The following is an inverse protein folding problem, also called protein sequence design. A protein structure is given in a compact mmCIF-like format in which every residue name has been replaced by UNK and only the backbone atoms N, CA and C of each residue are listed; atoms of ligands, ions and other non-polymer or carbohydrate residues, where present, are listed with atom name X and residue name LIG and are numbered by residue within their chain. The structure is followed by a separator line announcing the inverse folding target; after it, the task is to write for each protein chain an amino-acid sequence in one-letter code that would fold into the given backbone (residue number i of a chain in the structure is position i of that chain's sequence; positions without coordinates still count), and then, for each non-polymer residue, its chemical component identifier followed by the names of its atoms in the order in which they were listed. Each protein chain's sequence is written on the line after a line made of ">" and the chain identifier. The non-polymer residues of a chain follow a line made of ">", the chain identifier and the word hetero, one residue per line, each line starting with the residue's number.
data_IF_915284392333
#
_entry.id   IF_915284392333
#
_cell.length_a   1.000
_cell.length_b   1.000
_cell.length_c   1.000
_cell.angle_alpha   90.00
_cell.angle_beta   90.00
_cell.angle_gamma   90.00
#
_symmetry.space_group_name_H-M   'P 1'
#
loop_
_entity.id
_entity.type
_entity.pdbx_description
1 polymer ?
#
# COMPACT_ATOMS: atom_id res chain seq x y z
N UNK A 1 27.78 47.35 -43.38
CA UNK A 1 28.79 46.31 -43.33
C UNK A 1 28.42 45.33 -41.63
N UNK A 2 27.85 44.52 -41.07
CA UNK A 2 27.91 44.31 -39.53
C UNK A 2 28.36 42.83 -40.46
N UNK A 3 29.30 42.78 -39.66
CA UNK A 3 30.58 41.09 -39.23
C UNK A 3 29.72 40.46 -38.11
N UNK A 4 29.28 39.42 -38.67
CA UNK A 4 28.47 38.38 -38.13
C UNK A 4 29.71 37.58 -37.23
N UNK A 5 30.11 37.17 -36.27
CA UNK A 5 30.68 36.79 -35.44
C UNK A 5 30.11 35.13 -35.30
N UNK A 6 31.41 33.90 -35.88
CA UNK A 6 30.38 32.57 -35.85
C UNK A 6 29.74 32.34 -34.67
N UNK A 7 29.16 31.17 -34.11
CA UNK A 7 28.30 30.61 -33.59
C UNK A 7 29.55 30.00 -32.31
N UNK A 8 29.06 30.61 -31.20
CA UNK A 8 29.78 30.08 -29.47
C UNK A 8 29.39 28.61 -29.54
N UNK A 9 30.04 27.29 -29.57
CA UNK A 9 29.21 26.33 -29.52
C UNK A 9 29.02 25.97 -27.86
N UNK A 10 28.74 25.11 -27.80
CA UNK A 10 27.96 24.72 -26.75
C UNK A 10 28.95 23.45 -25.82
N UNK A 11 30.17 24.04 -25.26
CA UNK A 11 30.88 23.58 -24.94
C UNK A 11 31.04 24.28 -23.82
N UNK A 12 30.60 23.95 -22.45
CA UNK A 12 30.72 24.19 -20.91
C UNK A 12 32.52 24.94 -21.05
N UNK A 13 32.22 25.98 -20.51
CA UNK A 13 33.39 26.67 -20.31
C UNK A 13 33.98 26.28 -18.92
N UNK A 14 35.18 25.46 -18.81
CA UNK A 14 35.80 24.79 -17.64
C UNK A 14 36.37 26.07 -17.28
N UNK A 15 35.77 26.87 -15.98
CA UNK A 15 36.08 27.64 -14.79
C UNK A 15 37.44 26.77 -14.37
N UNK A 16 38.38 27.72 -14.24
CA UNK A 16 40.11 27.00 -13.77
C UNK A 16 39.93 26.80 -12.24
N UNK A 17 39.22 26.62 -11.82
CA UNK A 17 38.78 26.03 -10.39
C UNK A 17 39.18 24.78 -10.03
N UNK A 18 40.64 24.28 -10.50
CA UNK A 18 40.19 22.47 -10.71
C UNK A 18 40.33 21.46 -9.85
N UNK A 19 40.31 22.04 -8.43
CA UNK A 19 39.67 21.54 -7.12
C UNK A 19 38.83 20.56 -6.96
N UNK A 20 37.80 21.15 -7.50
CA UNK A 20 36.25 20.92 -7.08
C UNK A 20 35.84 19.76 -8.76
N UNK A 21 36.42 19.45 -9.17
CA UNK A 21 35.56 18.45 -10.50
C UNK A 21 36.68 17.17 -10.30
N UNK A 22 35.81 15.88 -10.34
CA UNK A 22 35.93 14.51 -10.59
C UNK A 22 36.61 14.02 -11.69
N UNK A 23 38.08 13.46 -12.18
CA UNK A 23 38.80 13.93 -13.69
C UNK A 23 38.54 14.88 -14.56
N UNK A 24 37.99 16.00 -13.98
CA UNK A 24 38.32 17.21 -14.50
C UNK A 24 37.01 17.58 -15.19
N UNK A 25 36.02 16.71 -15.26
CA UNK A 25 35.17 16.55 -16.04
C UNK A 25 33.31 16.93 -15.24
N UNK A 26 33.23 16.20 -14.07
CA UNK A 26 32.40 16.21 -13.04
C UNK A 26 32.02 17.05 -11.89
N UNK A 27 31.62 17.81 -11.58
CA UNK A 27 31.65 18.74 -10.37
C UNK A 27 31.38 17.78 -9.28
N UNK A 28 32.15 17.45 -7.93
CA UNK A 28 32.22 16.77 -7.15
C UNK A 28 30.35 17.03 -6.23
N UNK A 29 29.75 18.11 -6.59
CA UNK A 29 28.73 18.61 -5.71
C UNK A 29 27.74 17.79 -6.41
N UNK A 30 27.77 17.54 -8.02
CA UNK A 30 26.88 16.66 -8.70
C UNK A 30 26.79 15.22 -8.59
N UNK A 31 28.53 14.73 -8.02
CA UNK A 31 28.45 13.66 -8.43
C UNK A 31 27.87 12.88 -7.01
N UNK A 32 28.06 13.93 -5.60
CA UNK A 32 28.04 13.33 -4.48
C UNK A 32 26.66 13.42 -4.70
N UNK A 33 25.65 14.22 -5.04
CA UNK A 33 23.83 14.42 -5.19
C UNK A 33 23.71 12.98 -5.94
N UNK A 34 24.53 12.98 -6.91
CA UNK A 34 24.09 11.42 -8.05
C UNK A 34 24.12 10.08 -7.16
N UNK A 35 24.98 10.15 -6.37
CA UNK A 35 25.66 9.01 -5.64
C UNK A 35 24.75 8.73 -4.49
N UNK A 36 23.87 9.99 -3.66
CA UNK A 36 23.65 9.75 -2.70
C UNK A 36 21.78 9.76 -3.36
N UNK A 37 21.33 10.04 -4.38
CA UNK A 37 20.07 9.79 -4.69
C UNK A 37 19.86 8.78 -5.40
N UNK A 38 20.93 7.86 -6.07
CA UNK A 38 21.37 6.68 -6.40
C UNK A 38 21.46 5.36 -5.36
N UNK A 39 22.27 5.89 -4.27
CA UNK A 39 22.21 4.98 -3.07
C UNK A 39 20.74 4.62 -2.58
N UNK A 40 19.73 6.18 -2.33
CA UNK A 40 18.89 6.23 -1.77
C UNK A 40 17.50 5.30 -3.01
N UNK A 41 17.43 5.72 -3.93
CA UNK A 41 16.94 4.88 -5.07
C UNK A 41 17.08 3.21 -5.06
N UNK A 42 18.59 2.64 -4.86
CA UNK A 42 18.98 1.08 -4.82
C UNK A 42 18.15 0.87 -3.74
N UNK A 43 18.37 1.58 -2.20
CA UNK A 43 18.19 1.37 -0.91
C UNK A 43 16.23 0.95 -1.29
N UNK A 44 15.53 2.24 -1.77
CA UNK A 44 14.25 2.48 -1.65
C UNK A 44 14.06 1.04 -2.61
N UNK A 45 14.15 0.73 -3.92
CA UNK A 45 14.03 -0.63 -4.63
C UNK A 45 14.15 -1.62 -4.22
N UNK A 46 15.40 -2.04 -2.93
CA UNK A 46 15.76 -3.34 -2.36
C UNK A 46 14.55 -3.25 -1.14
N UNK A 47 13.91 -2.19 -0.89
CA UNK A 47 13.29 -2.47 0.19
C UNK A 47 11.60 -2.76 -0.26
N UNK A 48 11.61 -2.12 -1.69
CA UNK A 48 10.50 -2.72 -1.88
C UNK A 48 10.40 -3.95 -2.55
N UNK A 49 11.72 -4.20 -3.26
CA UNK A 49 11.64 -5.99 -3.67
C UNK A 49 11.36 -6.61 -2.44
N UNK A 50 11.96 -6.05 -1.28
CA UNK A 50 12.63 -7.26 -0.07
C UNK A 50 11.40 -8.52 -0.34
N UNK A 51 10.28 -8.54 -0.57
CA UNK A 51 9.29 -9.64 -0.21
C UNK A 51 9.69 -10.68 -1.34
N UNK A 52 9.73 -10.10 -2.72
CA UNK A 52 10.03 -11.06 -3.41
C UNK A 52 11.27 -11.52 -3.23
N UNK A 53 12.96 -10.74 -3.02
CA UNK A 53 13.77 -11.72 -2.36
C UNK A 53 13.79 -12.54 -1.36
N UNK A 54 12.67 -12.32 -0.26
CA UNK A 54 13.21 -13.11 1.03
C UNK A 54 11.90 -14.19 0.61
N UNK A 55 11.24 -14.14 -0.55
CA UNK A 55 10.15 -15.14 -0.74
C UNK A 55 11.17 -16.56 -1.98
N UNK A 56 12.48 -16.06 -2.46
CA UNK A 56 13.46 -16.44 -3.57
C UNK A 56 14.16 -17.02 -2.68
N UNK A 57 14.41 -16.83 -1.15
CA UNK A 57 15.55 -17.31 -0.84
C UNK A 57 15.09 -18.64 0.03
N UNK A 58 14.06 -18.45 1.01
CA UNK A 58 13.53 -19.12 1.88
C UNK A 58 11.69 -19.72 1.51
N UNK A 59 11.95 -20.05 -0.23
CA UNK A 59 10.17 -20.75 -0.04
C UNK A 59 10.41 -21.35 -1.27
N UNK A 60 9.48 -22.48 -1.44
CA UNK A 60 9.90 -24.14 -3.03
C UNK A 60 9.51 -22.89 -4.04
N UNK A 61 9.78 -23.46 -5.36
CA UNK A 61 9.48 -22.93 -6.49
C UNK A 61 7.72 -22.86 -6.74
N UNK A 62 7.26 -23.89 -6.42
CA UNK A 62 5.66 -23.44 -5.86
C UNK A 62 5.20 -22.85 -5.48
N UNK A 63 5.45 -22.44 -4.04
CA UNK A 63 5.29 -21.19 -3.04
C UNK A 63 5.15 -19.73 -3.87
N UNK A 64 6.26 -19.54 -4.85
CA UNK A 64 6.94 -18.23 -5.29
C UNK A 64 6.41 -18.40 -6.86
N UNK A 65 5.62 -19.44 -7.34
CA UNK A 65 4.54 -19.11 -8.28
C UNK A 65 3.01 -18.88 -8.15
N UNK A 66 2.89 -19.48 -7.10
CA UNK A 66 1.54 -19.03 -6.43
C UNK A 66 1.67 -17.79 -6.20
N UNK A 67 2.54 -17.42 -5.45
CA UNK A 67 2.87 -16.13 -4.62
C UNK A 67 2.43 -14.86 -5.78
N UNK A 68 3.39 -15.16 -7.18
CA UNK A 68 3.20 -14.13 -8.43
C UNK A 68 2.31 -13.66 -8.68
N UNK A 69 1.28 -15.41 -9.17
CA UNK A 69 -0.19 -15.14 -9.56
C UNK A 69 -0.93 -14.47 -8.20
N UNK A 70 -1.02 -14.37 -7.07
CA UNK A 70 -1.68 -14.12 -6.54
C UNK A 70 -1.65 -12.50 -5.70
N UNK A 71 0.28 -12.47 -6.71
CA UNK A 71 0.48 -10.48 -6.23
C UNK A 71 0.02 -10.01 -7.70
N UNK A 72 -0.05 -10.82 -8.66
CA UNK A 72 -0.37 -9.86 -9.36
C UNK A 72 -2.11 -9.61 -10.17
N UNK A 73 -2.92 -10.60 -9.33
CA UNK A 73 -4.18 -10.32 -9.44
C UNK A 73 -4.44 -9.45 -8.29
N UNK A 74 -4.37 -9.54 -7.29
CA UNK A 74 -4.16 -8.56 -5.84
C UNK A 74 -3.63 -7.29 -6.43
N UNK A 75 -2.59 -7.45 -6.64
CA UNK A 75 -2.16 -6.02 -7.35
C UNK A 75 -2.45 -4.80 -8.17
N UNK A 76 -3.33 -5.83 -9.24
CA UNK A 76 -4.15 -5.07 -10.19
C UNK A 76 -5.66 -4.23 -9.64
N UNK A 77 -5.83 -4.78 -8.70
CA UNK A 77 -7.01 -4.47 -7.60
C UNK A 77 -6.47 -2.78 -6.82
N UNK A 78 -5.51 -3.26 -6.34
CA UNK A 78 -5.59 -2.25 -5.77
C UNK A 78 -4.51 -0.96 -6.64
N UNK A 79 -3.78 -0.95 -7.75
CA UNK A 79 -3.37 -0.10 -8.99
C UNK A 79 -4.64 0.59 -9.40
N UNK A 80 -5.40 -0.29 -9.81
CA UNK A 80 -7.04 -0.02 -10.52
C UNK A 80 -8.01 0.93 -9.51
N UNK A 81 -7.79 0.81 -8.85
CA UNK A 81 -9.10 1.43 -7.50
C UNK A 81 -8.25 2.29 -6.81
N UNK A 82 -7.04 1.68 -5.77
CA UNK A 82 -6.49 2.09 -4.95
C UNK A 82 -5.41 3.32 -4.96
N UNK A 83 -4.75 3.18 -6.36
CA UNK A 83 -3.63 4.42 -6.52
C UNK A 83 -4.26 5.60 -7.13
N UNK A 84 -5.42 5.11 -8.07
CA UNK A 84 -5.90 6.94 -8.15
C UNK A 84 -6.46 7.50 -7.40
N UNK A 85 -7.02 7.09 -5.94
CA UNK A 85 -7.45 7.57 -5.01
C UNK A 85 -6.74 8.31 -3.90
N UNK A 86 -4.90 7.20 -4.08
CA UNK A 86 -4.20 7.68 -3.15
C UNK A 86 -3.57 8.96 -4.20
N UNK A 87 -3.39 9.12 -5.47
CA UNK A 87 -2.91 9.90 -6.18
C UNK A 87 -3.47 11.39 -6.03
N UNK A 88 -4.95 11.01 -6.64
CA UNK A 88 -5.72 12.48 -6.37
C UNK A 88 -5.57 12.90 -4.80
N UNK A 89 -5.85 12.28 -4.34
CA UNK A 89 -5.80 13.03 -2.47
C UNK A 89 -4.76 12.98 -2.25
N UNK A 90 -3.36 12.59 -2.69
CA UNK A 90 -2.30 13.21 -2.45
C UNK A 90 -1.72 14.54 -2.90
N UNK A 91 -2.95 14.87 -3.93
CA UNK A 91 -2.34 16.23 -4.61
C UNK A 91 -3.78 17.18 -3.86
N UNK A 92 -4.63 16.74 -3.64
CA UNK A 92 -4.86 17.38 -2.88
C UNK A 92 -4.93 17.89 -1.68
N UNK A 93 -4.50 16.68 -0.47
CA UNK A 93 -3.79 17.21 0.45
C UNK A 93 -2.62 18.49 0.53
N UNK A 94 -1.44 18.38 -1.18
CA UNK A 94 -0.33 18.82 -0.76
C UNK A 94 -1.06 20.06 -1.29
N UNK A 95 -2.28 20.09 -1.98
CA UNK A 95 -2.75 22.30 -2.13
C UNK A 95 -3.33 22.88 -1.24
N UNK A 96 -3.78 21.72 0.18
CA UNK A 96 -4.83 22.31 1.34
C UNK A 96 -3.61 22.63 2.53
N UNK A 97 -2.27 21.49 2.46
CA UNK A 97 -1.07 21.57 3.53
C UNK A 97 0.01 22.09 3.24
N UNK A 98 0.30 22.62 1.98
CA UNK A 98 1.28 23.08 1.44
C UNK A 98 1.12 24.01 0.57
N UNK A 99 0.48 25.63 0.66
CA UNK A 99 0.01 26.43 0.28
C UNK A 99 1.45 26.98 -0.26
N UNK A 100 1.57 27.40 -1.90
CA UNK A 100 2.78 27.91 -2.70
C UNK A 100 3.28 29.26 -1.98
N UNK A 101 2.87 30.03 -0.99
CA UNK A 101 3.67 30.97 -0.31
C UNK A 101 3.77 30.91 1.00
N UNK A 102 5.38 31.11 1.45
CA UNK A 102 5.53 30.51 2.71
C UNK A 102 4.89 31.03 4.34
N UNK A 103 3.10 30.79 4.43
CA UNK A 103 2.48 31.03 5.01
C UNK A 103 2.19 29.48 5.68
N UNK A 104 1.97 29.42 6.96
CA UNK A 104 1.53 28.31 7.49
C UNK A 104 -0.44 27.76 6.66
N UNK A 105 -0.34 26.46 6.80
CA UNK A 105 -1.90 26.11 6.12
C UNK A 105 -3.02 26.94 6.82
N UNK A 106 -3.78 27.57 6.48
CA UNK A 106 -5.10 27.75 6.95
C UNK A 106 -5.49 26.80 7.83
N UNK A 107 -6.15 26.71 9.13
CA UNK A 107 -6.89 26.28 10.04
C UNK A 107 -8.10 25.49 9.13
N UNK A 108 -8.38 26.11 8.43
CA UNK A 108 -9.92 25.84 7.45
C UNK A 108 -9.15 24.82 6.25
N UNK A 109 -8.04 24.97 5.93
CA UNK A 109 -7.54 23.93 4.52
C UNK A 109 -7.39 22.77 5.73
N UNK A 110 -6.56 22.57 6.83
CA UNK A 110 -6.53 21.28 7.70
C UNK A 110 -7.61 20.64 7.92
N UNK A 111 -8.61 21.28 8.66
CA UNK A 111 -9.68 20.54 8.55
C UNK A 111 -10.54 20.01 7.37
N UNK A 112 -10.48 20.83 6.67
CA UNK A 112 -10.82 19.98 4.98
C UNK A 112 -10.05 18.88 4.75
N UNK A 113 -8.53 19.14 4.79
CA UNK A 113 -7.81 17.82 4.81
C UNK A 113 -8.35 16.53 5.31
N UNK A 114 -8.73 17.13 6.61
CA UNK A 114 -8.96 16.20 7.39
C UNK A 114 -10.18 15.34 7.23
N UNK A 115 -11.47 16.03 6.99
CA UNK A 115 -12.84 15.92 6.92
C UNK A 115 -12.46 14.40 5.53
N UNK A 116 -11.26 14.75 4.37
CA UNK A 116 -11.31 13.83 2.82
C UNK A 116 -10.70 12.90 3.69
N UNK A 117 -9.74 12.91 4.36
CA UNK A 117 -8.77 12.00 5.13
C UNK A 117 -9.88 11.24 5.48
N UNK A 118 -11.15 11.35 6.80
CA UNK A 118 -12.02 10.44 7.30
C UNK A 118 -12.75 10.20 6.17
N UNK A 119 -13.14 10.71 5.54
CA UNK A 119 -14.40 10.15 4.37
C UNK A 119 -13.86 8.98 3.85
N UNK A 120 -12.59 8.65 2.95
CA UNK A 120 -11.56 7.62 2.31
C UNK A 120 -11.74 6.51 4.05
N UNK A 121 -10.99 7.15 5.01
CA UNK A 121 -11.19 5.88 5.71
C UNK A 121 -12.40 5.16 6.18
N UNK A 122 -13.11 6.57 6.03
CA UNK A 122 -14.46 5.41 6.45
C UNK A 122 -14.86 4.44 5.40
N UNK A 123 -14.95 4.96 3.78
CA UNK A 123 -14.75 4.02 3.16
C UNK A 123 -14.00 2.82 2.88
N UNK A 124 -12.73 2.94 3.12
CA UNK A 124 -11.76 1.65 3.10
C UNK A 124 -12.67 0.66 4.38
N UNK A 125 -13.13 1.10 5.46
CA UNK A 125 -13.37 0.04 7.00
C UNK A 125 -14.90 -0.22 6.46
N UNK A 126 -15.72 0.13 5.83
CA UNK A 126 -16.60 -0.27 5.14
C UNK A 126 -16.21 -1.68 4.17
N UNK A 127 -15.52 -1.20 3.16
CA UNK A 127 -14.66 -2.01 1.78
C UNK A 127 -14.58 -3.26 2.94
N UNK A 128 -13.79 -3.29 3.83
CA UNK A 128 -13.01 -3.88 4.73
C UNK A 128 -14.27 -4.76 5.27
N UNK A 129 -14.87 -4.72 6.15
CA UNK A 129 -16.29 -5.32 6.34
C UNK A 129 -16.85 -6.30 5.25
N UNK A 130 -17.11 -5.70 4.08
CA UNK A 130 -17.78 -6.44 2.75
C UNK A 130 -16.72 -7.43 2.39
N UNK A 131 -15.12 -6.73 2.46
CA UNK A 131 -14.06 -8.04 1.89
C UNK A 131 -14.14 -9.01 2.50
N UNK A 132 -14.25 -9.22 4.11
CA UNK A 132 -13.26 -10.22 4.77
C UNK A 132 -14.71 -11.38 4.94
N UNK A 133 -15.59 -11.30 4.91
CA UNK A 133 -17.08 -12.52 4.51
C UNK A 133 -17.02 -13.04 3.03
N UNK A 134 -16.99 -11.68 2.22
CA UNK A 134 -17.04 -12.46 0.45
C UNK A 134 -15.77 -13.50 -0.21
N UNK A 135 -14.69 -12.96 0.93
CA UNK A 135 -13.58 -13.58 0.08
C UNK A 135 -13.33 -14.99 0.10
N UNK A 136 -13.67 -15.57 1.03
CA UNK A 136 -14.23 -17.23 1.24
C UNK A 136 -15.16 -17.71 0.13
N UNK A 137 -15.82 -17.29 -0.01
CA UNK A 137 -17.14 -17.53 -0.99
C UNK A 137 -16.97 -17.28 -2.18
N UNK A 138 -16.42 -15.77 -2.92
CA UNK A 138 -16.12 -15.76 -4.65
C UNK A 138 -14.43 -15.65 -4.60
N UNK A 139 -13.23 -15.91 -4.33
CA UNK A 139 -11.94 -15.93 -4.36
C UNK A 139 -12.26 -17.76 -5.18
N UNK A 140 -12.80 -18.93 -4.30
CA UNK A 140 -12.40 -20.21 -5.30
C UNK A 140 -13.41 -20.37 -6.69
N UNK A 141 -14.70 -19.10 -6.38
CA UNK A 141 -15.85 -19.33 -7.72
C UNK A 141 -15.05 -18.16 -8.68
N UNK A 142 -14.27 -17.35 -8.46
CA UNK A 142 -13.78 -16.22 -9.42
C UNK A 142 -12.46 -17.08 -10.44
N UNK A 143 -11.84 -18.17 -9.62
CA UNK A 143 -10.72 -18.87 -10.03
C UNK A 143 -11.10 -19.91 -10.76
N UNK A 144 -12.38 -20.66 -10.65
CA UNK A 144 -13.06 -21.53 -11.39
C UNK A 144 -13.32 -21.10 -12.67
N UNK A 145 -14.13 -19.65 -12.38
CA UNK A 145 -14.52 -19.43 -13.81
C UNK A 145 -13.73 -18.79 -14.65
N UNK A 146 -12.64 -17.96 -14.28
CA UNK A 146 -11.46 -16.99 -14.90
C UNK A 146 -10.41 -18.19 -15.30
N UNK A 147 -9.91 -19.07 -14.42
CA UNK A 147 -8.53 -20.21 -14.67
C UNK A 147 -8.99 -21.59 -15.34
N UNK A 148 -10.48 -22.16 -15.30
CA UNK A 148 -10.55 -22.97 -15.32
C UNK A 148 -9.96 -24.22 -14.27
N UNK A 149 -10.44 -25.66 -15.02
CA UNK A 149 -9.26 -26.68 -13.66
C UNK A 149 -7.75 -26.78 -13.49
N UNK A 150 -7.06 -25.82 -14.30
CA UNK A 150 -5.62 -25.70 -14.27
C UNK A 150 -5.20 -24.87 -13.26
N UNK A 151 -5.96 -24.08 -12.34
CA UNK A 151 -5.73 -23.50 -11.27
C UNK A 151 -6.57 -23.84 -10.18
N UNK A 152 -7.42 -24.50 -9.74
CA UNK A 152 -8.28 -25.04 -9.06
C UNK A 152 -7.51 -25.76 -7.76
N UNK A 153 -6.23 -25.11 -6.90
CA UNK A 153 -5.65 -26.55 -6.14
C UNK A 153 -6.12 -25.42 -4.67
N UNK A 154 -6.38 -26.15 -3.53
CA UNK A 154 -6.66 -25.52 -2.32
C UNK A 154 -5.55 -24.25 -1.62
N UNK A 155 -4.04 -24.72 -2.12
CA UNK A 155 -2.88 -23.50 -2.31
C UNK A 155 -3.23 -22.41 -2.62
N UNK A 156 -3.68 -22.17 -3.91
CA UNK A 156 -4.05 -20.77 -4.80
C UNK A 156 -5.23 -20.27 -4.27
N UNK A 157 -6.40 -21.11 -3.68
CA UNK A 157 -7.53 -20.02 -2.82
C UNK A 157 -7.23 -20.07 -2.08
N UNK A 158 -6.31 -20.65 -0.94
CA UNK A 158 -5.99 -19.92 0.30
C UNK A 158 -5.09 -18.89 0.28
N UNK A 159 -4.58 -18.80 -0.46
CA UNK A 159 -3.60 -17.71 -0.79
C UNK A 159 -4.14 -16.49 -0.87
N UNK A 160 -4.75 -16.60 -2.12
CA UNK A 160 -5.82 -15.39 -2.51
C UNK A 160 -6.64 -15.17 -1.90
N UNK A 161 -7.40 -15.76 -0.88
CA UNK A 161 -8.34 -15.43 0.09
C UNK A 161 -7.23 -14.05 1.37
N UNK A 162 -6.19 -15.08 1.43
CA UNK A 162 -5.50 -14.63 2.31
C UNK A 162 -4.78 -13.05 2.04
N UNK A 163 -4.63 -12.48 0.68
CA UNK A 163 -4.35 -11.54 -0.23
C UNK A 163 -5.44 -10.69 -0.25
N UNK A 164 -6.79 -11.08 -0.20
CA UNK A 164 -7.94 -10.40 -0.98
C UNK A 164 -7.92 -9.88 1.06
N UNK A 165 -7.53 -10.22 2.41
CA UNK A 165 -7.17 -9.76 3.64
C UNK A 165 -6.40 -8.61 3.27
N UNK A 166 -5.37 -8.45 2.92
CA UNK A 166 -4.27 -7.76 2.55
C UNK A 166 -4.79 -6.81 2.06
N UNK A 167 -5.62 -6.39 0.98
CA UNK A 167 -5.90 -5.35 0.04
C UNK A 167 -6.29 -4.16 0.71
N UNK A 168 -7.39 -4.38 2.15
CA UNK A 168 -7.77 -3.38 3.30
C UNK A 168 -6.43 -2.49 3.65
N UNK A 169 -5.66 -3.67 4.15
CA UNK A 169 -4.38 -2.82 4.41
C UNK A 169 -3.43 -2.05 4.19
N UNK A 170 -3.63 -1.99 2.55
CA UNK A 170 -2.48 -1.74 1.33
C UNK A 170 -3.19 -0.50 1.45
N UNK A 171 -4.67 -0.41 1.22
CA UNK A 171 -5.23 0.72 1.19
C UNK A 171 -5.62 1.62 2.30
N UNK A 172 -5.49 1.62 3.49
CA UNK A 172 -5.45 2.36 4.51
C UNK A 172 -4.20 2.63 4.67
N UNK A 173 -3.02 1.81 4.78
CA UNK A 173 -1.35 2.92 4.52
C UNK A 173 -1.11 3.69 3.07
N UNK A 174 -1.50 3.46 1.77
CA UNK A 174 -1.69 4.37 0.77
C UNK A 174 -2.28 5.37 1.27
N UNK A 175 -3.09 5.48 1.64
CA UNK A 175 -3.83 6.85 2.02
C UNK A 175 -3.28 7.91 3.40
N UNK A 176 -2.96 6.90 4.75
CA UNK A 176 -2.24 7.76 5.15
C UNK A 176 -0.82 7.78 4.82
N UNK A 177 0.03 7.67 4.16
CA UNK A 177 0.81 7.88 3.62
C UNK A 177 0.87 8.77 2.59
N UNK A 178 0.35 9.54 1.67
CA UNK A 178 -0.19 10.19 0.86
C UNK A 178 -0.80 11.61 1.80
N UNK A 179 -1.24 11.63 2.85
CA UNK A 179 -1.31 12.52 3.89
C UNK A 179 0.28 12.96 4.26
N UNK A 180 1.23 11.74 5.16
CA UNK A 180 2.19 12.14 5.48
C UNK A 180 3.03 12.99 4.59
N UNK A 181 3.05 12.30 3.11
CA UNK A 181 4.20 13.02 2.30
C UNK A 181 3.84 14.22 1.99
N UNK A 182 2.64 14.66 2.21
CA UNK A 182 1.94 15.82 2.32
C UNK A 182 2.09 17.19 2.85
N UNK A 183 1.75 16.70 4.03
CA UNK A 183 1.99 17.41 5.15
C UNK A 183 3.58 17.73 5.92
N UNK A 184 4.26 16.27 5.94
CA UNK A 184 5.42 16.65 6.55
C UNK A 184 6.75 17.61 5.92
N UNK A 185 7.59 18.35 6.54
CA UNK A 185 8.49 19.21 6.53
C UNK A 185 9.41 17.90 5.91
N UNK A 186 10.67 18.41 5.33
CA UNK A 186 11.89 17.56 5.56
C UNK A 186 12.48 17.40 6.14
N UNK A 187 12.54 17.34 7.13
CA UNK A 187 13.31 16.83 8.69
C UNK A 187 12.53 15.82 8.72
N UNK A 188 11.41 15.56 9.01
CA UNK A 188 10.17 14.48 8.92
C UNK A 188 10.37 13.43 8.14
N UNK A 189 10.58 14.15 6.92
CA UNK A 189 10.72 13.29 5.11
C UNK A 189 11.95 11.91 5.44
N UNK A 190 13.15 12.42 6.30
CA UNK A 190 14.25 12.12 6.49
C UNK A 190 14.04 11.08 7.40
N UNK A 191 13.46 11.31 8.82
CA UNK A 191 12.62 10.75 10.19
C UNK A 191 12.05 9.72 9.14
N UNK A 192 10.92 9.97 8.42
CA UNK A 192 9.76 8.50 8.29
C UNK A 192 11.28 7.88 6.87
N UNK A 193 12.11 7.78 6.53
CA UNK A 193 13.04 7.32 5.52
C UNK A 193 13.92 6.49 6.45
N UNK A 194 14.12 6.55 7.70
CA UNK A 194 14.83 6.18 8.71
C UNK A 194 13.63 4.89 9.75
N UNK A 195 12.45 5.29 9.68
CA UNK A 195 11.75 4.24 9.79
C UNK A 195 11.24 3.66 8.82
N UNK A 196 11.26 3.82 7.62
CA UNK A 196 11.13 2.48 6.36
C UNK A 196 12.07 1.43 6.72
N UNK A 197 13.33 1.75 7.26
CA UNK A 197 14.69 0.61 7.14
C UNK A 197 13.84 -0.07 8.76
N UNK A 198 13.42 0.38 9.89
CA UNK A 198 12.74 -0.46 11.07
C UNK A 198 11.41 -1.35 10.30
N UNK A 199 10.69 -0.94 9.45
CA UNK A 199 9.67 -1.21 9.02
C UNK A 199 9.69 -1.97 7.98
N UNK A 200 11.00 -2.39 7.29
CA UNK A 200 11.70 -3.90 6.75
C UNK A 200 11.95 -4.63 7.64
N UNK A 201 12.90 -3.96 8.48
CA UNK A 201 13.39 -4.98 9.67
C UNK A 201 11.87 -6.28 10.21
N UNK A 202 11.35 -5.04 10.38
CA UNK A 202 10.12 -5.65 11.02
C UNK A 202 9.11 -6.53 10.14
N UNK A 203 9.18 -6.80 8.86
CA UNK A 203 8.50 -7.39 7.66
C UNK A 203 9.66 -8.87 7.42
N UNK A 204 11.10 -8.37 7.57
CA UNK A 204 12.07 -9.72 7.71
C UNK A 204 11.98 -10.28 8.64
N UNK A 205 11.18 -10.35 9.92
CA UNK A 205 11.25 -10.61 11.01
C UNK A 205 9.87 -11.63 11.13
N UNK A 206 8.55 -10.93 10.65
CA UNK A 206 7.55 -11.41 10.42
C UNK A 206 7.20 -12.87 9.81
N UNK A 207 7.98 -12.40 7.94
CA UNK A 207 8.47 -13.45 7.43
C UNK A 207 9.17 -14.69 8.00
N UNK A 208 10.06 -14.14 8.30
CA UNK A 208 10.79 -15.60 9.36
C UNK A 208 9.94 -16.25 10.12
N UNK A 209 9.05 -15.71 10.88
CA UNK A 209 8.30 -16.25 11.70
C UNK A 209 7.24 -17.46 11.03
N UNK A 210 6.65 -16.50 10.21
CA UNK A 210 5.68 -17.27 9.31
C UNK A 210 6.40 -18.08 8.24
N UNK A 211 7.36 -17.95 7.47
CA UNK A 211 7.62 -18.92 6.79
C UNK A 211 8.77 -20.34 7.33
N UNK A 212 9.10 -19.81 8.19
CA UNK A 212 10.35 -20.95 9.26
C UNK A 212 9.49 -21.50 10.45
N UNK A 213 8.94 -20.71 11.09
CA UNK A 213 8.58 -21.77 12.18
C UNK A 213 6.93 -21.63 12.48
N UNK A 214 6.23 -21.02 11.57
CA UNK A 214 4.94 -21.35 10.66
C UNK A 214 4.80 -22.14 9.80
N UNK A 215 5.54 -22.66 8.75
CA UNK A 215 5.44 -23.58 7.90
C UNK A 215 4.20 -23.34 7.32
N UNK A 216 3.93 -21.73 6.99
CA UNK A 216 2.44 -21.07 5.86
C UNK A 216 2.69 -20.94 4.83
N UNK A 217 4.16 -21.39 4.09
CA UNK A 217 4.29 -21.50 2.86
C UNK A 217 3.99 -20.01 2.27
N UNK A 218 3.67 -19.81 0.99
CA UNK A 218 3.36 -18.27 0.13
C UNK A 218 2.29 -17.68 1.19
N UNK A 219 1.31 -18.30 2.19
CA UNK A 219 0.85 -17.19 2.91
C UNK A 219 1.26 -16.23 4.01
N UNK A 220 2.33 -17.32 4.09
CA UNK A 220 3.40 -16.38 5.57
C UNK A 220 3.64 -14.92 5.26
N UNK A 221 4.22 -15.03 3.80
CA UNK A 221 4.26 -13.50 3.32
C UNK A 221 3.47 -12.57 2.82
N UNK A 222 2.16 -13.27 3.03
CA UNK A 222 1.03 -12.26 2.96
C UNK A 222 0.64 -11.80 4.02
N UNK A 223 0.81 -12.67 5.12
CA UNK A 223 0.75 -12.27 6.99
C UNK A 223 1.33 -11.23 7.05
N UNK A 224 2.83 -11.53 6.77
CA UNK A 224 3.65 -10.78 6.89
C UNK A 224 3.90 -8.95 6.46
N UNK A 225 3.33 -9.29 5.13
CA UNK A 225 2.89 -7.62 4.75
C UNK A 225 2.04 -6.68 5.28
N UNK A 226 0.65 -8.06 5.77
CA UNK A 226 -0.66 -7.52 6.73
C UNK A 226 0.31 -6.88 7.98
N UNK A 227 0.98 -7.71 8.75
CA UNK A 227 1.96 -6.95 9.88
C UNK A 227 2.92 -5.53 9.35
N UNK A 228 3.27 -5.47 8.38
CA UNK A 228 3.94 -4.61 8.26
C UNK A 228 3.06 -3.08 7.63
N UNK A 229 2.04 -3.30 6.74
CA UNK A 229 1.32 -2.35 6.44
C UNK A 229 0.68 -1.70 7.91
N UNK A 230 -0.14 -3.15 8.95
CA UNK A 230 -0.31 -2.15 9.87
C UNK A 230 0.20 -1.15 10.88
N UNK A 231 1.87 -1.63 11.01
CA UNK A 231 2.62 -0.74 11.36
C UNK A 231 3.17 0.14 11.03
N UNK A 232 3.46 -0.01 9.74
CA UNK A 232 3.67 1.70 8.71
C UNK A 232 1.75 2.57 9.36
N UNK A 233 0.72 2.01 9.01
CA UNK A 233 -0.09 2.77 9.31
C UNK A 233 -0.20 3.55 10.42
N UNK A 234 -0.16 2.25 11.12
CA UNK A 234 -0.17 3.34 13.02
C UNK A 234 1.16 3.85 12.85
N UNK A 235 2.05 3.78 12.21
CA UNK A 235 3.30 4.82 12.69
C UNK A 235 2.65 6.66 11.50
N UNK A 236 1.90 6.13 10.45
CA UNK A 236 1.28 7.35 10.14
C UNK A 236 0.25 7.90 10.60
N UNK A 237 -0.77 7.03 11.19
CA UNK A 237 -1.83 7.59 12.20
C UNK A 237 -0.78 8.21 13.47
N UNK A 238 0.12 8.02 14.24
CA UNK A 238 0.32 8.54 15.03
C UNK A 238 1.18 10.12 14.62
N UNK A 239 1.76 10.30 13.32
CA UNK A 239 2.05 11.43 12.91
C UNK A 239 0.98 12.32 12.46
N UNK A 240 0.23 11.93 11.76
CA UNK A 240 -0.83 12.53 11.51
C UNK A 240 -1.88 13.13 12.45
N UNK A 241 -1.67 12.20 13.90
CA UNK A 241 -2.57 12.87 15.42
C UNK A 241 -1.42 13.97 15.30
N UNK A 242 -0.20 13.65 15.82
CA UNK A 242 0.64 15.13 15.90
C UNK A 242 0.53 16.24 15.21
N UNK A 243 0.26 16.14 14.10
CA UNK A 243 0.20 17.32 13.09
C UNK A 243 -1.30 17.60 13.28
N UNK A 244 -2.38 17.56 13.66
CA UNK A 244 -3.61 17.78 13.59
C UNK A 244 -3.47 18.51 15.08
N UNK A 245 -2.47 17.82 16.03
CA UNK A 245 -2.87 18.77 18.01
C UNK A 245 -2.52 19.93 17.35
N UNK A 246 -1.49 20.75 16.37
CA UNK A 246 -0.78 21.37 16.44
C UNK A 246 -1.96 22.24 16.11
N UNK A 247 -3.14 22.22 15.11
CA UNK A 247 -4.69 22.54 14.81
C UNK A 247 -5.21 23.04 15.81
N UNK A 248 -5.69 22.06 17.18
CA UNK A 248 -6.38 22.13 18.13
C UNK A 248 -7.18 20.63 17.61
N UNK A 249 -7.07 20.07 16.84
CA UNK A 249 -7.47 18.60 16.45
C UNK A 249 -7.24 17.23 16.25
N UNK A 250 -7.92 16.13 16.13
CA UNK A 250 -6.95 14.94 16.29
C UNK A 250 -8.19 14.23 15.33
N UNK A 251 -7.18 12.96 14.80
CA UNK A 251 -7.72 12.09 14.37
C UNK A 251 -8.35 10.88 15.23
N UNK A 252 -9.68 10.89 15.49
CA UNK A 252 -10.05 9.59 16.64
C UNK A 252 -10.60 8.03 15.69
N UNK A 253 -10.26 7.61 15.69
CA UNK A 253 -10.77 6.08 15.52
C UNK A 253 -12.10 5.91 15.54
N UNK A 254 -12.93 6.34 16.39
CA UNK A 254 -14.12 6.04 15.86
C UNK A 254 -15.12 6.87 15.04
N UNK A 255 -14.10 8.23 14.34
CA UNK A 255 -14.50 8.76 13.24
C UNK A 255 -14.30 8.20 12.09
N UNK A 256 -13.99 7.15 11.92
CA UNK A 256 -13.54 6.33 10.52
C UNK A 256 -14.12 4.76 11.03
N UNK A 257 -13.97 4.23 12.18
CA UNK A 257 -14.72 3.12 12.11
C UNK A 257 -16.33 2.75 11.90
N UNK A 258 -16.68 1.85 11.12
CA UNK A 258 -18.14 1.87 11.28
C UNK A 258 -18.86 1.59 11.76
N UNK A 259 -20.67 1.44 11.96
CA UNK A 259 -21.06 1.83 13.58
C UNK A 259 -21.06 -0.20 13.68
N UNK A 260 -21.37 -0.09 14.75
CA UNK A 260 -21.24 -1.16 15.99
C UNK A 260 -21.87 -2.66 15.48
N UNK A 261 -23.45 -2.25 14.92
CA UNK A 261 -24.18 -3.31 14.14
C UNK A 261 -23.80 -3.44 12.79
N UNK A 262 -23.36 -2.58 12.01
CA UNK A 262 -22.17 -2.82 10.95
C UNK A 262 -21.28 -3.81 11.02
N UNK A 263 -20.25 -3.73 11.81
CA UNK A 263 -19.13 -4.69 12.70
C UNK A 263 -19.69 -5.34 13.24
N UNK A 264 -21.00 -5.90 13.44
CA UNK A 264 -21.41 -7.28 14.07
C UNK A 264 -21.95 -8.10 12.71
N UNK A 265 -22.79 -7.44 11.96
CA UNK A 265 -23.48 -8.16 10.64
C UNK A 265 -22.45 -9.13 9.85
N UNK A 266 -20.83 -7.89 9.60
CA UNK A 266 -19.88 -8.46 9.40
C UNK A 266 -19.19 -9.75 9.89
N UNK A 267 -19.21 -9.62 11.12
CA UNK A 267 -18.31 -10.70 11.49
C UNK A 267 -19.48 -11.96 12.19
N UNK A 268 -20.41 -11.98 12.04
CA UNK A 268 -22.05 -13.07 11.44
C UNK A 268 -21.63 -13.33 10.22
N UNK A 269 -21.91 -12.75 9.20
CA UNK A 269 -21.96 -12.57 7.89
C UNK A 269 -20.12 -13.99 8.01
N UNK A 270 -19.03 -13.46 7.96
CA UNK A 270 -17.82 -13.84 8.08
C UNK A 270 -17.70 -15.61 8.77
N UNK A 271 -18.68 -15.41 9.76
CA UNK A 271 -18.71 -17.06 10.48
C UNK A 271 -19.94 -17.62 9.15
N UNK A 272 -20.56 -17.39 9.02
CA UNK A 272 -21.76 -18.15 8.32
C UNK A 272 -20.92 -18.57 6.90
N UNK A 273 -20.25 -17.67 6.55
CA UNK A 273 -19.69 -18.01 5.06
C UNK A 273 -18.51 -18.83 5.14
N UNK A 274 -17.43 -18.55 6.31
CA UNK A 274 -16.84 -20.09 6.67
C UNK A 274 -17.15 -21.34 6.69
N UNK A 275 -18.14 -21.73 7.48
CA UNK A 275 -18.83 -22.39 7.71
C UNK A 275 -19.57 -22.99 6.45
N UNK A 276 -20.43 -22.31 5.54
CA UNK A 276 -20.54 -22.88 4.72
C UNK A 276 -19.62 -23.41 3.21
N UNK A 277 -18.69 -22.79 3.31
CA UNK A 277 -17.23 -22.88 2.83
C UNK A 277 -16.75 -24.28 2.70
N UNK A 278 -17.18 -24.86 3.83
CA UNK A 278 -16.35 -26.33 4.08
C UNK A 278 -17.73 -27.40 3.94
N UNK A 279 -18.66 -27.25 2.89
CA UNK A 279 -19.62 -27.81 2.61
C UNK A 279 -20.18 -27.74 0.84
N UNK A 280 -19.41 -28.10 -0.02
CA UNK A 280 -19.55 -27.53 -1.56
C UNK A 280 -20.64 -28.15 -1.90
N UNK A 281 -21.77 -27.70 -2.76
CA UNK A 281 -22.76 -28.66 -2.76
C UNK A 281 -22.23 -29.11 -4.16
N UNK A 282 -22.99 -30.34 -4.65
CA UNK A 282 -22.38 -30.99 -6.35
C UNK A 282 -22.80 -30.02 -7.21
N UNK A 283 -23.84 -29.05 -7.48
CA UNK A 283 -24.13 -28.47 -8.38
C UNK A 283 -23.21 -26.93 -8.29
N UNK A 284 -22.42 -26.89 -9.52
CA UNK A 284 -21.67 -25.21 -9.77
C UNK A 284 -22.93 -24.37 -10.20
N UNK A 285 -23.75 -24.58 -10.81
CA UNK A 285 -24.88 -23.27 -11.29
C UNK A 285 -25.38 -22.65 -10.08
N UNK A 286 -26.25 -24.04 -8.94
CA UNK A 286 -26.71 -23.67 -8.12
C UNK A 286 -25.99 -23.21 -6.74
N UNK A 287 -24.75 -23.19 -6.83
CA UNK A 287 -23.87 -22.73 -5.83
C UNK A 287 -23.41 -21.29 -6.21
N UNK A 288 -23.20 -21.12 -7.44
CA UNK A 288 -23.57 -19.88 -8.34
C UNK A 288 -24.16 -19.00 -7.50
N UNK A 289 -25.20 -18.92 -8.07
CA UNK A 289 -26.57 -18.13 -7.93
C UNK A 289 -26.58 -18.19 -6.26
N UNK A 290 -26.52 -19.41 -5.68
CA UNK A 290 -26.81 -19.05 -3.99
C UNK A 290 -25.62 -17.80 -3.37
N UNK A 291 -24.39 -18.11 -3.71
CA UNK A 291 -23.43 -17.34 -3.31
C UNK A 291 -23.56 -16.04 -3.69
N UNK A 292 -23.52 -15.61 -5.24
CA UNK A 292 -23.95 -14.26 -5.81
C UNK A 292 -25.39 -13.68 -5.07
N UNK A 293 -26.67 -14.49 -4.68
CA UNK A 293 -27.68 -14.24 -4.06
C UNK A 293 -27.41 -13.58 -3.02
N UNK A 294 -27.17 -14.31 -1.70
CA UNK A 294 -26.41 -14.68 -0.45
C UNK A 294 -25.61 -13.41 -0.05
N UNK A 295 -24.27 -13.06 -1.08
CA UNK A 295 -23.49 -12.15 -0.88
C UNK A 295 -24.05 -10.48 -1.72
N UNK A 296 -25.04 -10.62 -2.47
CA UNK A 296 -25.95 -9.07 -3.06
C UNK A 296 -26.61 -8.89 -2.00
N UNK A 297 -27.23 -9.85 -1.18
CA UNK A 297 -28.59 -9.79 -0.07
C UNK A 297 -27.44 -8.78 1.13
N UNK A 298 -26.31 -9.28 1.49
CA UNK A 298 -25.25 -8.72 2.66
C UNK A 298 -24.73 -7.64 2.18
N UNK A 299 -24.17 -7.66 0.84
CA UNK A 299 -23.62 -5.91 0.29
C UNK A 299 -25.07 -5.05 1.13
N UNK A 300 -26.32 -5.47 0.33
CA UNK A 300 -27.44 -4.40 0.62
C UNK A 300 -27.15 -3.79 1.95
N UNK A 301 -27.40 -4.84 3.15
CA UNK A 301 -27.70 -4.67 4.41
C UNK A 301 -26.58 -3.62 4.95
N UNK A 302 -25.05 -3.76 4.44
CA UNK A 302 -23.77 -3.04 5.14
C UNK A 302 -23.88 -1.75 4.60
#
# INVERSE_FOLDING_TARGET
>A
MQKQTPGKGWFLTVSSKRSNYFAGRFSYQLLSLSASTFLQSAVKHLLTQGDSMILATMSSLEDQGIYALASNYGGLVARIIFQPIEESSRTLFSSLLNPRESTAPDPNSVKSAKAHLTGILRGYGLLLIIIFPLAPSLVPLMLHLLGGRRWTSVQVDNLLMTYCYYIPFLAFNGITEAFVSSAANPVELRRQTVWMGAFSASFVFAAYIFLKVGNTGAQGLVWANIVNMTIRTAWSYFFINSYLRQYQDALVLAQFSPRIPTQISGVIATSIMIAKSQNPGDNFLHEFFRIVAFNGVYVLIV
#
